data_IF_197557610679
#
_entry.id   IF_197557610679
#
_cell.length_a   1.000
_cell.length_b   1.000
_cell.length_c   1.000
_cell.angle_alpha   90.00
_cell.angle_beta   90.00
_cell.angle_gamma   90.00
#
_symmetry.space_group_name_H-M   'P 1'
#
loop_
_entity.id
_entity.type
_entity.pdbx_description
1 polymer ?
#
# COMPACT_ATOMS: atom_id res chain seq x y z
N UNK A 1 3.70 -8.26 -19.01
CA UNK A 1 3.07 -8.21 -17.89
C UNK A 1 2.67 -9.68 -16.96
N UNK A 2 3.76 -10.27 -16.08
CA UNK A 2 3.93 -11.45 -15.84
C UNK A 2 1.77 -11.75 -15.33
N UNK A 3 1.68 -12.78 -15.54
CA UNK A 3 0.27 -13.65 -15.47
C UNK A 3 -0.23 -13.11 -13.88
N UNK A 4 -1.12 -12.90 -13.42
CA UNK A 4 -2.06 -12.43 -12.52
C UNK A 4 -2.40 -13.82 -11.78
N UNK A 5 -2.00 -14.73 -12.23
CA UNK A 5 -2.50 -16.33 -11.59
C UNK A 5 -0.85 -16.47 -10.99
N UNK A 6 0.05 -16.04 -11.53
CA UNK A 6 1.79 -16.51 -11.10
C UNK A 6 1.96 -15.48 -10.06
N UNK A 7 1.30 -14.24 -9.48
CA UNK A 7 1.66 -13.91 -8.78
C UNK A 7 1.28 -13.81 -7.56
N UNK A 8 -0.42 -14.12 -7.69
CA UNK A 8 -0.90 -14.76 -6.14
C UNK A 8 -0.01 -15.46 -5.94
N UNK A 9 -0.17 -16.95 -6.88
CA UNK A 9 0.98 -18.00 -5.75
C UNK A 9 2.17 -17.65 -5.67
N UNK A 10 3.26 -17.32 -5.89
CA UNK A 10 4.45 -16.58 -5.52
C UNK A 10 3.92 -15.68 -3.95
N UNK A 11 3.07 -15.01 -3.54
CA UNK A 11 2.47 -14.13 -2.67
C UNK A 11 1.76 -15.47 -1.94
N UNK A 12 0.95 -16.09 -1.85
CA UNK A 12 0.83 -17.51 -0.74
C UNK A 12 1.60 -18.47 -0.83
N UNK A 13 3.30 -18.05 -1.34
CA UNK A 13 3.94 -18.99 -1.57
C UNK A 13 5.48 -18.34 -0.55
N UNK A 14 5.21 -16.98 -0.10
CA UNK A 14 5.96 -16.41 0.64
C UNK A 14 5.94 -16.15 2.01
N UNK A 15 7.01 -16.83 2.72
CA UNK A 15 6.80 -16.33 4.03
C UNK A 15 6.98 -15.21 4.65
N UNK A 16 7.75 -13.86 4.16
CA UNK A 16 7.70 -12.56 4.32
C UNK A 16 7.40 -11.88 3.14
N UNK A 17 6.77 -10.55 3.73
CA UNK A 17 6.60 -9.57 2.36
C UNK A 17 6.95 -8.19 3.11
N UNK A 18 8.07 -7.51 2.11
CA UNK A 18 7.93 -6.29 1.87
C UNK A 18 7.28 -5.40 1.47
N UNK A 19 6.93 -4.32 2.08
CA UNK A 19 5.76 -3.51 1.44
C UNK A 19 6.45 -2.09 1.65
N UNK A 20 6.61 -1.97 0.34
CA UNK A 20 7.45 -0.13 0.07
C UNK A 20 6.19 0.72 -0.24
N UNK A 21 5.83 1.52 0.55
CA UNK A 21 4.80 2.26 0.37
C UNK A 21 5.95 3.95 0.40
N UNK A 22 5.11 4.51 -0.95
CA UNK A 22 5.31 5.49 -1.59
C UNK A 22 3.90 6.62 -1.58
N UNK A 23 4.83 7.87 -2.35
CA UNK A 23 3.19 8.86 -2.59
C UNK A 23 2.69 8.25 -3.46
N UNK A 24 2.99 7.48 -4.78
CA UNK A 24 2.20 6.99 -5.80
C UNK A 24 1.66 5.68 -5.42
N UNK A 25 2.25 5.31 -4.32
CA UNK A 25 1.60 3.63 -3.82
C UNK A 25 -0.27 3.07 -3.93
N UNK A 26 -1.06 4.30 -3.48
CA UNK A 26 -2.46 4.05 -3.53
C UNK A 26 -3.27 4.48 -4.81
N UNK A 27 -2.05 5.31 -5.82
CA UNK A 27 -2.56 5.21 -7.26
C UNK A 27 -2.79 4.03 -8.08
N UNK A 28 -2.20 3.30 -8.12
CA UNK A 28 -2.35 1.71 -8.38
C UNK A 28 -2.99 0.74 -7.68
N UNK A 29 -4.26 0.81 -8.45
CA UNK A 29 -5.42 -0.72 -7.96
C UNK A 29 -4.40 -1.82 -7.95
N UNK A 30 -3.35 -2.23 -8.15
CA UNK A 30 -2.62 -3.35 -8.68
C UNK A 30 -1.78 -3.44 -7.24
N UNK A 31 -1.31 -2.19 -6.81
CA UNK A 31 -0.53 -2.20 -5.32
C UNK A 31 -1.33 -2.22 -4.45
N UNK A 32 -2.69 -1.69 -4.06
CA UNK A 32 -3.78 -2.04 -3.43
C UNK A 32 -4.12 -3.34 -3.30
N UNK A 33 -4.04 -4.24 -4.44
CA UNK A 33 -4.64 -5.52 -4.23
C UNK A 33 -3.60 -6.49 -3.47
N UNK A 34 -2.70 -6.16 -4.22
CA UNK A 34 -1.46 -6.75 -3.46
C UNK A 34 -1.24 -6.66 -2.35
N UNK A 35 -1.18 -6.14 -1.20
CA UNK A 35 -1.16 -5.07 -0.25
C UNK A 35 -2.48 -5.88 0.75
N UNK A 36 -3.78 -5.80 -0.31
CA UNK A 36 -4.94 -6.37 0.76
C UNK A 36 -4.59 -7.91 0.67
N UNK A 37 -4.16 -8.53 -0.39
CA UNK A 37 -3.56 -10.11 -0.19
C UNK A 37 -2.80 -10.13 0.78
N UNK A 38 -1.62 -9.90 1.11
CA UNK A 38 -0.67 -9.35 1.69
C UNK A 38 -1.05 -9.69 3.28
N UNK A 39 -1.73 -8.83 3.67
CA UNK A 39 -2.52 -9.18 4.79
C UNK A 39 -3.33 -9.95 4.72
N UNK A 40 -3.93 -10.44 3.96
CA UNK A 40 -5.05 -11.69 4.04
C UNK A 40 -4.49 -13.05 4.10
N UNK A 41 -3.00 -13.36 3.61
CA UNK A 41 -2.14 -14.30 4.03
C UNK A 41 -1.62 -14.18 5.53
N UNK A 42 -1.74 -12.89 5.88
CA UNK A 42 -1.36 -13.27 7.89
C UNK A 42 0.03 -13.46 8.19
N UNK A 43 1.09 -13.09 7.18
CA UNK A 43 2.42 -13.67 7.28
C UNK A 43 2.93 -12.16 7.65
N UNK A 44 4.40 -12.55 8.21
CA UNK A 44 5.12 -11.60 8.57
C UNK A 44 5.40 -9.92 7.22
N UNK A 45 5.28 -9.33 7.73
CA UNK A 45 5.20 -7.90 6.89
C UNK A 45 5.88 -7.34 7.15
N UNK A 46 6.77 -6.63 6.75
CA UNK A 46 7.92 -5.48 6.34
C UNK A 46 7.62 -3.86 6.31
N UNK A 47 6.92 -3.23 6.78
CA UNK A 47 6.60 -1.87 5.71
C UNK A 47 7.78 -0.78 6.00
N UNK A 48 8.14 -0.61 4.51
CA UNK A 48 9.30 0.51 4.09
C UNK A 48 8.26 1.95 4.23
N UNK A 49 7.99 2.87 4.62
CA UNK A 49 7.82 4.04 4.33
C UNK A 49 8.70 4.93 4.42
N UNK A 50 8.66 5.11 2.18
CA UNK A 50 9.55 5.60 1.68
C UNK A 50 9.13 7.44 0.95
N UNK A 51 9.17 8.43 1.60
CA UNK A 51 8.68 9.44 1.47
C UNK A 51 7.34 9.64 1.90
N UNK A 52 7.05 9.42 2.76
CA UNK A 52 5.57 9.59 3.18
C UNK A 52 5.87 9.29 4.75
N UNK A 53 4.94 9.67 5.75
CA UNK A 53 4.24 9.42 6.80
C UNK A 53 3.45 8.31 7.29
N UNK A 54 3.72 7.00 8.29
CA UNK A 54 3.19 6.08 8.84
C UNK A 54 1.63 6.44 9.21
N UNK A 55 1.95 7.68 9.47
CA UNK A 55 -0.04 8.68 9.91
C UNK A 55 -0.45 8.58 8.33
N UNK A 56 0.00 9.01 7.46
CA UNK A 56 -0.67 9.14 6.08
C UNK A 56 -1.09 8.12 5.87
N UNK A 57 -0.07 6.77 5.98
CA UNK A 57 -0.85 5.82 5.53
C UNK A 57 -2.14 5.24 6.23
N UNK A 58 -1.76 5.20 7.62
CA UNK A 58 -2.77 4.43 8.15
C UNK A 58 -3.93 5.60 8.25
N UNK A 59 -4.15 6.69 7.97
CA UNK A 59 -5.00 7.80 8.21
C UNK A 59 -5.66 8.22 6.59
N UNK A 60 -5.08 7.93 5.91
CA UNK A 60 -5.56 7.80 3.97
C UNK A 60 -4.96 9.47 4.25
N UNK A 61 -4.08 9.96 4.26
CA UNK A 61 -4.06 11.11 4.45
C UNK A 61 -2.89 11.44 3.49
N UNK A 62 -2.47 12.76 3.25
CA UNK A 62 -1.45 13.22 2.78
C UNK A 62 -1.69 12.71 1.07
N UNK A 63 -0.74 12.22 0.72
CA UNK A 63 -0.75 11.58 -0.71
C UNK A 63 -1.83 10.52 -1.02
N UNK A 64 -1.97 9.61 -0.17
CA UNK A 64 -3.16 8.78 0.15
C UNK A 64 -4.43 9.45 0.09
N UNK A 65 -4.72 10.58 0.33
CA UNK A 65 -6.10 11.23 -0.06
C UNK A 65 -6.61 11.29 -1.41
N UNK A 66 -6.18 12.12 -2.16
CA UNK A 66 -6.12 12.20 -3.71
C UNK A 66 -6.34 10.69 -4.29
N UNK A 67 -5.60 10.07 -4.21
CA UNK A 67 -5.92 8.67 -4.71
C UNK A 67 -6.80 7.92 -4.22
N UNK A 68 -7.50 8.18 -2.69
CA UNK A 68 -8.99 7.24 -2.94
C UNK A 68 -9.69 8.20 -3.44
N UNK A 69 -9.98 9.74 -3.26
CA UNK A 69 -11.01 10.19 -4.11
C UNK A 69 -11.54 9.77 -5.65
N UNK A 70 -9.75 9.73 -5.97
CA UNK A 70 -10.18 9.34 -7.53
C UNK A 70 -10.68 7.58 -7.63
N UNK A 71 -10.22 6.97 -6.78
CA UNK A 71 -10.92 5.34 -6.67
C UNK A 71 -12.11 5.71 -6.27
N UNK A 72 -13.02 6.05 -5.64
CA UNK A 72 -13.78 6.47 -4.83
C UNK A 72 -14.72 7.18 -6.25
N UNK A 73 -14.85 8.02 -6.88
CA UNK A 73 -15.00 8.91 -7.96
C UNK A 73 -14.97 7.44 -9.52
N UNK A 74 -14.37 6.37 -9.51
CA UNK A 74 -14.18 5.45 -10.55
C UNK A 74 -15.27 4.07 -10.72
N UNK A 75 -16.21 4.16 -11.44
CA UNK A 75 -17.30 3.19 -11.62
C UNK A 75 -16.56 1.94 -11.94
N UNK A 76 -15.03 1.70 -11.85
CA UNK A 76 -13.92 0.41 -11.93
C UNK A 76 -13.98 -0.01 -10.40
N UNK A 77 -14.41 0.52 -9.44
CA UNK A 77 -13.80 0.26 -8.13
C UNK A 77 -15.14 -0.08 -7.38
N UNK A 78 -15.28 -0.85 -6.75
CA UNK A 78 -16.82 -1.19 -5.79
C UNK A 78 -16.41 -0.62 -4.17
N UNK A 79 -17.04 -0.19 -3.47
CA UNK A 79 -17.45 0.16 -1.77
C UNK A 79 -16.74 -0.88 -1.01
N UNK A 80 -16.88 -2.15 -1.40
CA UNK A 80 -16.10 -3.31 -0.97
C UNK A 80 -14.38 -3.35 -0.96
N UNK A 81 -14.26 -2.91 -2.18
CA UNK A 81 -12.95 -2.80 -2.89
C UNK A 81 -12.03 -1.94 -2.01
N UNK A 82 -12.77 -0.93 -1.74
CA UNK A 82 -12.40 0.52 -1.22
C UNK A 82 -12.50 0.22 0.19
N UNK A 83 -13.09 -0.67 0.95
CA UNK A 83 -13.08 -0.82 2.04
C UNK A 83 -12.08 -1.63 2.21
N UNK A 84 -11.40 -2.98 1.43
CA UNK A 84 -9.98 -3.97 1.95
C UNK A 84 -9.30 -2.87 1.57
N UNK A 85 -9.44 -1.84 0.70
CA UNK A 85 -7.64 -0.98 0.45
C UNK A 85 -7.30 -0.48 1.63
N UNK A 86 -8.47 0.04 2.10
CA UNK A 86 -8.17 1.11 3.35
C UNK A 86 -7.90 0.37 4.66
N UNK A 87 -8.56 -1.07 4.97
CA UNK A 87 -8.68 -1.62 6.01
C UNK A 87 -7.18 -2.37 6.03
N UNK A 88 -6.64 -2.93 5.11
CA UNK A 88 -5.28 -2.90 4.58
C UNK A 88 -4.34 -2.15 4.75
N UNK A 89 -4.53 -1.02 4.63
CA UNK A 89 -3.30 -0.10 4.67
C UNK A 89 -3.45 0.22 5.84
N UNK A 90 -4.82 0.71 6.99
CA UNK A 90 -4.56 0.98 7.96
C UNK A 90 -4.27 -0.19 8.97
N UNK A 91 -4.29 -1.38 8.49
CA UNK A 91 -3.53 -2.23 9.56
C UNK A 91 -1.76 -2.34 9.18
N UNK A 92 -1.42 -1.96 8.10
CA UNK A 92 -0.35 -2.19 7.61
C UNK A 92 0.47 -0.98 8.32
N UNK A 93 -0.10 0.07 8.57
CA UNK A 93 0.21 1.67 9.00
C UNK A 93 0.07 1.71 10.96
N UNK A 94 -0.03 0.50 11.46
CA UNK A 94 0.28 0.23 12.73
C UNK A 94 1.39 -1.03 13.02
N UNK A 95 1.86 -1.49 11.95
CA UNK A 95 3.07 -2.59 11.83
C UNK A 95 4.58 -1.08 12.06
N UNK A 96 5.43 -1.72 12.95
CA UNK A 96 6.35 -1.11 12.90
C UNK A 96 7.49 -1.55 11.83
N UNK A 97 8.61 0.15 11.53
CA UNK A 97 8.58 -0.44 9.62
C UNK A 97 9.78 0.66 10.38
N UNK A 98 10.59 0.51 8.61
CA UNK A 98 11.55 1.53 8.60
C UNK A 98 11.12 2.79 7.86
N UNK A 99 11.07 4.19 8.14
CA UNK A 99 11.07 4.81 7.40
C UNK A 99 12.08 5.79 6.65
N UNK A 100 12.15 6.05 5.42
CA UNK A 100 13.65 6.96 4.73
C UNK A 100 12.77 7.85 4.27
N UNK A 101 13.09 9.01 4.16
CA UNK A 101 12.87 10.60 3.52
C UNK A 101 13.52 10.94 2.52
N UNK A 102 13.60 11.27 1.09
CA UNK A 102 14.22 12.14 0.27
C UNK A 102 14.60 13.26 0.84
N UNK A 103 16.14 13.16 1.56
CA UNK A 103 16.88 15.10 1.52
C UNK A 103 17.16 15.24 0.41
N UNK A 104 16.14 16.21 0.39
CA UNK A 104 16.35 17.98 -0.63
C UNK A 104 17.70 18.05 -0.18
N UNK A 105 19.07 18.01 -0.54
CA UNK A 105 19.96 18.78 -0.42
C UNK A 105 19.86 19.47 -1.09
N UNK A 106 18.74 20.84 -0.78
CA UNK A 106 19.33 22.61 -1.40
C UNK A 106 20.04 23.06 -0.41
N UNK A 107 21.56 23.08 -0.97
CA UNK A 107 22.42 23.51 -0.32
C UNK A 107 23.59 23.43 -1.76
N UNK A 108 23.15 24.78 -2.29
CA UNK A 108 23.97 25.27 -4.12
C UNK A 108 23.69 26.48 -4.29
#
# INVERSE_FOLDING_TARGET
GERIEELFNYIEASKIFVAVLSKGYADSRWCLREITKMVECGRLIIPIFFDVEPWDVRKHSGPFEAAFQKHESSARVGEEDLRKWKDALEKIGYISGYTYSLQNDTNG
#
